data_IF_213307311398
#
_entry.id   IF_213307311398
#
_cell.length_a   1.000
_cell.length_b   1.000
_cell.length_c   1.000
_cell.angle_alpha   90.00
_cell.angle_beta   90.00
_cell.angle_gamma   90.00
#
_symmetry.space_group_name_H-M   'P 1'
#
loop_
_entity.id
_entity.type
_entity.pdbx_description
1 polymer ?
#
# COMPACT_ATOMS: atom_id res chain seq x y z
N UNK A 1 7.83 -3.62 21.02
CA UNK A 1 8.11 -3.89 19.39
C UNK A 1 8.15 -4.04 18.51
N UNK A 2 7.44 -4.18 17.31
CA UNK A 2 7.32 -4.59 16.05
C UNK A 2 7.44 -3.53 14.80
N UNK A 3 8.08 -4.27 14.43
CA UNK A 3 8.81 -3.70 12.74
C UNK A 3 7.67 -4.38 11.19
N UNK A 4 7.09 -3.23 10.92
CA UNK A 4 6.31 -3.48 9.28
C UNK A 4 7.19 -2.97 8.67
N UNK A 5 7.66 -4.31 7.99
CA UNK A 5 8.99 -4.33 6.36
C UNK A 5 7.83 -4.35 5.43
N UNK A 6 7.70 -3.20 4.26
CA UNK A 6 6.58 -3.72 3.16
C UNK A 6 7.59 -3.54 2.56
N UNK A 7 7.80 -4.75 1.16
CA UNK A 7 9.09 -5.14 0.12
C UNK A 7 8.60 -4.63 -0.87
N UNK A 8 9.45 -4.31 -1.72
CA UNK A 8 9.78 -3.69 -3.71
C UNK A 8 9.08 -4.06 -4.21
N UNK A 9 9.63 -3.62 -5.58
CA UNK A 9 9.61 -4.78 -6.84
C UNK A 9 10.56 -5.95 -6.71
N UNK A 10 9.81 -7.18 -7.50
CA UNK A 10 10.19 -8.40 -7.56
C UNK A 10 9.08 -9.12 -6.36
N UNK A 11 8.61 -8.67 -5.34
CA UNK A 11 7.72 -9.58 -4.88
C UNK A 11 6.18 -9.61 -4.96
N UNK A 12 5.77 -9.40 -6.28
CA UNK A 12 4.75 -9.47 -6.82
C UNK A 12 4.76 -10.84 -7.10
N UNK A 13 3.16 -11.55 -7.42
CA UNK A 13 3.19 -12.93 -7.68
C UNK A 13 1.34 -13.21 -7.99
N UNK A 14 1.03 -13.70 -8.65
CA UNK A 14 -0.01 -14.46 -9.50
C UNK A 14 -1.13 -14.68 -8.55
N UNK A 15 -1.93 -14.00 -8.73
CA UNK A 15 -3.23 -14.34 -7.08
C UNK A 15 -3.07 -13.83 -6.32
N UNK A 16 -2.38 -12.49 -5.63
CA UNK A 16 -1.45 -12.16 -4.52
C UNK A 16 -2.72 -11.52 -3.68
N UNK A 17 -3.89 -11.04 -3.98
CA UNK A 17 -5.23 -10.60 -3.86
C UNK A 17 -6.01 -11.37 -3.66
N UNK A 18 -5.76 -12.70 -4.21
CA UNK A 18 -7.21 -13.74 -4.36
C UNK A 18 -7.42 -14.10 -2.82
N UNK A 19 -6.61 -14.41 -1.99
CA UNK A 19 -6.97 -14.11 -0.56
C UNK A 19 -7.77 -13.37 0.46
N UNK A 20 -7.48 -12.33 -0.42
CA UNK A 20 -8.44 -11.29 0.62
C UNK A 20 -9.78 -11.13 -0.25
N UNK A 21 -10.31 -11.66 -1.06
CA UNK A 21 -11.00 -11.23 -1.86
C UNK A 21 -12.24 -12.50 -1.27
N UNK A 22 -12.02 -13.28 -0.75
CA UNK A 22 -12.79 -14.88 -0.22
C UNK A 22 -13.54 -14.46 0.47
N UNK A 23 -15.24 -14.73 0.08
CA UNK A 23 -16.51 -14.14 0.47
C UNK A 23 -16.75 -15.11 1.93
N UNK A 24 -15.58 -16.04 2.06
CA UNK A 24 -15.93 -17.15 2.98
C UNK A 24 -14.96 -16.42 4.57
N UNK A 25 -14.37 -15.02 3.69
CA UNK A 25 -13.54 -14.12 5.42
C UNK A 25 -14.62 -12.97 5.09
N UNK A 26 -15.19 -12.51 6.65
CA UNK A 26 -16.11 -10.95 7.35
C UNK A 26 -15.81 -10.01 6.58
N UNK A 27 -14.27 -10.18 6.91
CA UNK A 27 -13.48 -8.93 6.91
C UNK A 27 -13.62 -8.15 4.88
N UNK A 28 -13.73 -9.60 3.88
CA UNK A 28 -13.15 -9.32 2.51
C UNK A 28 -14.08 -8.45 2.48
N UNK A 29 -15.22 -8.20 2.21
CA UNK A 29 -16.40 -7.12 1.89
C UNK A 29 -15.72 -5.73 2.20
N UNK A 30 -14.69 -5.47 3.31
CA UNK A 30 -13.86 -4.23 3.44
C UNK A 30 -12.96 -4.30 2.59
N UNK A 31 -12.18 -5.39 2.39
CA UNK A 31 -11.01 -5.10 1.77
C UNK A 31 -11.25 -4.92 0.20
N UNK A 32 -12.52 -5.72 0.28
CA UNK A 32 -13.04 -5.79 -1.54
C UNK A 32 -13.10 -3.98 -2.01
N UNK A 33 -14.04 -3.31 -1.32
CA UNK A 33 -13.96 -1.98 -1.62
C UNK A 33 -12.73 -1.13 -1.14
N UNK A 34 -11.42 -2.00 -0.91
CA UNK A 34 -10.44 -0.95 -0.63
C UNK A 34 -9.58 -1.21 -1.66
N UNK A 35 -9.84 -2.20 -2.55
CA UNK A 35 -9.11 -2.74 -3.47
C UNK A 35 -10.08 -2.09 -4.60
N UNK A 36 -11.01 -1.89 -4.54
CA UNK A 36 -11.91 -0.93 -5.76
C UNK A 36 -11.37 0.51 -5.44
N UNK A 37 -10.75 1.34 -4.55
CA UNK A 37 -10.63 2.12 -4.14
C UNK A 37 -9.11 2.52 -4.34
N UNK A 38 -8.75 1.63 -4.61
CA UNK A 38 -6.88 1.98 -4.54
C UNK A 38 -6.65 1.77 -6.07
N UNK A 39 -7.52 0.60 -6.75
CA UNK A 39 -7.65 0.32 -8.75
C UNK A 39 -7.70 1.88 -8.85
N UNK A 40 -8.87 2.46 -8.57
CA UNK A 40 -9.36 4.08 -8.98
C UNK A 40 -8.04 4.50 -8.39
N UNK A 41 -7.47 5.21 -7.49
CA UNK A 41 -5.91 5.80 -6.97
C UNK A 41 -5.04 5.43 -7.76
N UNK A 42 -5.18 4.21 -8.50
CA UNK A 42 -3.79 3.95 -9.35
C UNK A 42 -4.11 3.56 -11.21
N UNK A 43 -5.68 4.44 -11.16
CA UNK A 43 -5.88 3.85 -12.54
C UNK A 43 -5.43 2.65 -13.29
N UNK A 44 -5.80 2.00 -12.56
CA UNK A 44 -5.08 0.61 -12.96
C UNK A 44 -6.48 -0.23 -12.20
N UNK A 45 -6.77 -1.77 -13.11
CA UNK A 45 -7.62 -2.61 -12.17
C UNK A 45 -6.74 -3.65 -11.69
N UNK A 46 -6.58 -3.12 -10.45
CA UNK A 46 -5.98 -3.94 -9.17
C UNK A 46 -6.50 -5.72 -8.78
N UNK A 47 -7.96 -5.34 -9.01
CA UNK A 47 -8.23 -6.51 -8.75
C UNK A 47 -8.03 -7.64 -9.93
N UNK A 48 -8.34 -7.16 -11.61
CA UNK A 48 -7.86 -8.17 -11.83
C UNK A 48 -6.65 -8.90 -12.09
N UNK A 49 -5.66 -7.73 -12.10
CA UNK A 49 -4.15 -8.23 -11.80
C UNK A 49 -3.75 -8.74 -10.91
N UNK A 50 -4.27 -8.90 -9.29
CA UNK A 50 -4.05 -9.34 -7.97
C UNK A 50 -4.68 -10.56 -8.43
N UNK A 51 -5.69 -10.94 -9.20
CA UNK A 51 -6.24 -12.36 -8.81
C UNK A 51 -6.89 -13.24 -9.97
N UNK A 52 -6.18 -12.82 -11.28
CA UNK A 52 -6.46 -13.45 -12.62
C UNK A 52 -5.34 -13.24 -13.58
N UNK A 53 -4.69 -12.36 -13.41
CA UNK A 53 -3.71 -12.30 -14.72
C UNK A 53 -2.39 -12.91 -14.33
N UNK A 54 -1.18 -13.45 -15.20
CA UNK A 54 -0.66 -14.31 -15.24
C UNK A 54 0.46 -13.89 -14.75
N UNK A 55 1.62 -14.78 -14.94
CA UNK A 55 2.86 -13.74 -13.71
C UNK A 55 4.09 -12.73 -14.76
N UNK A 56 3.34 -13.54 -16.58
CA UNK A 56 3.93 -12.52 -17.37
C UNK A 56 3.22 -11.20 -17.41
N UNK A 57 2.27 -10.73 -16.80
CA UNK A 57 1.46 -9.56 -17.00
C UNK A 57 1.56 -8.67 -16.01
N UNK A 58 2.40 -9.38 -14.93
CA UNK A 58 2.42 -8.30 -13.23
C UNK A 58 4.22 -8.34 -13.02
N UNK A 59 4.83 -8.64 -14.66
CA UNK A 59 6.24 -7.88 -14.61
C UNK A 59 6.56 -6.73 -14.82
N UNK A 60 5.55 -6.29 -15.97
CA UNK A 60 5.40 -4.70 -15.85
C UNK A 60 5.66 -3.79 -14.47
N UNK A 61 6.96 -2.86 -14.85
CA UNK A 61 6.86 -2.29 -13.47
C UNK A 61 5.09 -1.49 -13.38
N UNK A 62 4.76 -0.96 -14.45
CA UNK A 62 3.73 -0.18 -14.52
C UNK A 62 2.45 -0.80 -13.35
N UNK A 63 2.70 -2.28 -13.94
CA UNK A 63 1.17 -3.26 -12.63
C UNK A 63 2.20 -3.27 -11.60
N UNK A 64 3.58 -3.82 -11.77
CA UNK A 64 3.74 -4.73 -10.44
C UNK A 64 4.20 -3.33 -9.77
N UNK A 65 4.21 -2.25 -9.26
CA UNK A 65 4.29 -1.68 -8.38
C UNK A 65 3.16 -1.22 -7.66
N UNK A 66 2.23 -0.56 -8.03
CA UNK A 66 0.95 -0.51 -7.69
C UNK A 66 0.72 -2.16 -7.07
N UNK A 67 0.54 -2.88 -7.99
CA UNK A 67 0.19 -3.87 -7.23
C UNK A 67 0.41 -4.14 -5.72
N UNK A 68 1.97 -4.13 -5.83
CA UNK A 68 3.09 -4.12 -4.87
C UNK A 68 2.49 -3.45 -3.48
N UNK A 69 2.19 -1.92 -3.97
CA UNK A 69 1.26 -1.26 -2.80
C UNK A 69 0.25 -1.63 -2.45
N UNK A 70 -0.48 -1.64 -3.28
CA UNK A 70 -2.10 -2.05 -3.01
C UNK A 70 -2.07 -3.11 -2.03
N UNK A 71 -1.13 -4.27 -2.39
CA UNK A 71 -1.39 -5.49 -1.33
C UNK A 71 -0.70 -4.96 -0.07
N UNK A 72 0.44 -4.68 -0.07
CA UNK A 72 0.89 -4.41 1.58
C UNK A 72 0.05 -2.92 1.86
N UNK A 73 -0.62 -1.90 1.44
CA UNK A 73 -1.79 -1.21 1.90
C UNK A 73 -2.97 -2.12 2.49
N UNK A 74 -2.94 -3.18 2.06
CA UNK A 74 -4.26 -3.58 2.28
C UNK A 74 -3.72 -4.43 3.75
N UNK A 75 -2.75 -5.52 3.83
CA UNK A 75 -1.88 -6.21 4.82
C UNK A 75 -1.92 -5.10 5.68
N UNK A 76 -1.48 -3.94 5.93
CA UNK A 76 -1.51 -2.60 7.11
C UNK A 76 -2.66 -2.45 7.27
N UNK A 77 -3.52 -1.76 6.91
CA UNK A 77 -4.85 -1.64 6.96
C UNK A 77 -5.27 -3.08 7.83
N UNK A 78 -5.72 -4.26 7.44
CA UNK A 78 -6.08 -5.48 8.23
C UNK A 78 -5.12 -5.64 9.53
N UNK A 79 -3.86 -4.95 10.03
CA UNK A 79 -3.09 -5.10 10.72
C UNK A 79 -3.61 -3.43 12.08
N UNK A 80 -4.43 -3.09 11.49
CA UNK A 80 -5.06 -1.73 12.62
C UNK A 80 -4.41 -0.49 11.84
N UNK A 81 -3.31 -0.47 10.51
CA UNK A 81 -3.02 1.01 9.96
C UNK A 81 -2.08 1.73 10.57
N UNK A 82 -2.64 2.80 10.56
CA UNK A 82 -2.26 4.15 10.98
C UNK A 82 -2.35 3.78 12.88
N UNK A 83 -3.24 3.19 13.43
CA UNK A 83 -3.97 3.27 14.50
C UNK A 83 -2.87 2.12 15.20
N UNK A 84 -1.89 1.53 14.90
CA UNK A 84 -1.02 0.54 15.25
C UNK A 84 -0.23 1.41 16.23
N UNK A 85 -0.04 1.17 17.88
CA UNK A 85 0.93 1.74 18.73
C UNK A 85 2.43 2.77 18.44
N UNK A 86 1.99 3.54 18.10
CA UNK A 86 3.11 4.34 17.23
C UNK A 86 5.11 3.98 18.09
N UNK A 87 4.57 4.51 19.13
CA UNK A 87 5.73 4.42 19.80
C UNK A 87 6.65 2.93 20.38
N UNK A 88 5.72 1.62 19.82
CA UNK A 88 5.94 0.29 19.51
C UNK A 88 6.28 -0.09 18.44
N UNK A 89 5.99 0.63 17.15
CA UNK A 89 6.01 0.36 15.97
C UNK A 89 6.71 0.87 14.86
N UNK A 90 7.81 0.13 14.42
CA UNK A 90 8.51 1.18 12.88
C UNK A 90 8.17 0.15 11.98
N UNK A 91 7.80 1.31 11.13
CA UNK A 91 7.89 1.04 9.47
C UNK A 91 8.73 1.15 8.40
N UNK A 92 9.23 0.20 7.80
CA UNK A 92 10.21 -0.03 6.95
C UNK A 92 9.72 0.06 5.61
N UNK A 93 10.60 0.40 4.18
CA UNK A 93 9.79 0.05 3.00
C UNK A 93 11.02 0.36 2.21
N UNK A 94 10.96 -0.83 1.26
CA UNK A 94 12.21 -1.19 0.32
C UNK A 94 11.81 -0.18 -1.14
N UNK A 95 12.40 0.31 -1.06
CA UNK A 95 11.59 1.35 -2.80
C UNK A 95 10.57 1.19 -2.89
N UNK A 96 9.25 0.88 -3.54
CA UNK A 96 8.54 1.62 -3.90
C UNK A 96 7.36 1.29 -2.41
N UNK A 97 8.12 0.22 -1.36
CA UNK A 97 7.77 0.17 -0.13
C UNK A 97 7.40 1.40 0.68
N UNK A 98 8.54 1.90 0.91
CA UNK A 98 8.59 3.33 1.37
C UNK A 98 6.85 4.16 1.27
N UNK A 99 6.13 3.82 0.06
CA UNK A 99 4.63 4.54 0.14
C UNK A 99 3.93 3.65 1.10
N UNK A 100 4.12 2.79 1.72
CA UNK A 100 3.29 1.56 2.33
C UNK A 100 4.05 1.87 3.86
N UNK A 101 5.32 2.21 4.02
CA UNK A 101 5.68 2.60 5.39
C UNK A 101 5.32 4.22 5.79
N UNK A 102 4.98 5.05 4.82
CA UNK A 102 4.93 6.29 5.23
C UNK A 102 3.39 6.52 5.30
N UNK A 103 2.55 5.32 5.04
CA UNK A 103 1.22 5.43 4.97
C UNK A 103 1.09 5.13 6.70
N UNK A 104 1.62 3.88 7.02
CA UNK A 104 1.67 3.29 8.49
C UNK A 104 1.88 4.22 9.55
N UNK A 105 2.95 5.12 9.23
CA UNK A 105 3.74 6.05 10.30
C UNK A 105 2.65 7.69 10.37
N UNK A 106 1.53 7.48 9.43
CA UNK A 106 0.30 8.76 9.29
C UNK A 106 0.48 9.47 8.37
N UNK A 107 2.00 9.78 7.84
CA UNK A 107 2.05 10.63 6.70
C UNK A 107 1.07 10.77 5.64
N UNK A 108 0.54 10.07 5.28
CA UNK A 108 -0.39 9.88 4.23
C UNK A 108 -1.44 9.20 4.60
N UNK A 109 -2.23 8.86 4.25
CA UNK A 109 -4.04 7.80 4.01
C UNK A 109 -3.60 7.05 3.33
N UNK A 110 -3.79 5.96 3.66
CA UNK A 110 -3.51 4.62 2.56
C UNK A 110 -4.49 4.84 1.53
N UNK A 111 -5.36 5.12 1.00
CA UNK A 111 -5.67 5.92 -0.40
C UNK A 111 -4.62 6.84 -1.19
N UNK A 112 -4.41 8.17 -0.49
CA UNK A 112 -3.67 9.21 -0.83
C UNK A 112 -2.05 8.13 -0.93
N UNK A 113 -1.80 7.25 -0.52
CA UNK A 113 -0.64 6.65 -0.54
C UNK A 113 -0.52 6.06 -1.98
N UNK A 114 -1.85 5.29 -2.61
CA UNK A 114 -2.47 4.68 -4.06
C UNK A 114 -2.45 5.65 -5.10
N UNK A 115 -2.41 7.03 -4.48
CA UNK A 115 -2.82 8.13 -5.46
C UNK A 115 -1.00 8.45 -5.99
N UNK A 116 -0.26 8.25 -4.47
CA UNK A 116 1.05 9.06 -5.33
C UNK A 116 1.78 8.53 -6.34
N UNK A 117 1.59 6.83 -5.85
CA UNK A 117 2.04 6.17 -7.33
C UNK A 117 1.83 6.80 -8.23
N UNK A 118 0.23 7.14 -9.17
CA UNK A 118 0.21 7.70 -9.95
C UNK A 118 1.10 9.10 -10.43
N UNK A 119 1.08 9.66 -9.41
CA UNK A 119 1.72 11.11 -9.34
C UNK A 119 3.57 11.01 -9.90
N UNK A 120 4.24 10.08 -8.96
CA UNK A 120 5.07 9.62 -8.80
C UNK A 120 5.49 8.93 -10.55
N UNK A 121 5.84 9.27 -11.27
CA UNK A 121 6.18 8.75 -13.04
C UNK A 121 7.53 7.80 -12.04
N UNK A 122 7.58 6.41 -12.58
CA UNK A 122 8.41 6.06 -12.25
C UNK A 122 10.23 6.26 -11.81
N UNK A 123 10.23 7.03 -12.21
CA UNK A 123 12.37 7.87 -12.75
C UNK A 123 12.11 9.04 -11.42
N UNK A 124 11.14 9.21 -10.67
CA UNK A 124 11.87 10.12 -9.46
C UNK A 124 11.28 9.61 -8.12
N UNK A 125 12.77 9.82 -6.94
CA UNK A 125 12.76 9.47 -5.76
C UNK A 125 11.94 10.74 -5.43
N UNK A 126 11.26 9.92 -4.11
CA UNK A 126 10.60 10.99 -3.36
C UNK A 126 11.63 12.21 -2.94
N UNK A 127 11.63 13.65 -2.66
CA UNK A 127 12.59 14.13 -2.05
C UNK A 127 13.00 13.84 0.27
N UNK A 128 13.87 13.17 0.00
CA UNK A 128 14.59 12.80 1.41
C UNK A 128 14.85 13.71 2.18
N UNK A 129 14.71 14.12 3.25
CA UNK A 129 13.32 14.15 4.03
C UNK A 129 12.18 14.32 3.88
N UNK A 130 11.32 13.76 3.51
CA UNK A 130 10.01 14.42 3.06
C UNK A 130 9.12 15.49 4.26
N UNK A 131 8.88 16.24 3.78
CA UNK A 131 7.96 17.36 5.04
C UNK A 131 7.22 17.29 5.68
N UNK A 132 7.25 17.35 6.96
CA UNK A 132 6.72 16.99 8.08
C UNK A 132 5.14 17.79 7.90
N UNK A 133 3.93 17.35 8.30
CA UNK A 133 2.78 17.17 8.04
C UNK A 133 2.55 18.07 9.49
N UNK A 134 2.24 19.61 9.00
CA UNK A 134 1.64 20.55 10.06
C UNK A 134 1.74 20.14 11.62
N UNK A 135 2.13 20.12 12.68
CA UNK A 135 1.71 19.81 14.01
C UNK A 135 0.71 20.63 14.66
N UNK A 136 -0.35 20.27 14.43
CA UNK A 136 -1.81 20.80 14.51
C UNK A 136 -2.05 19.96 16.64
N UNK A 137 -1.32 21.32 16.89
CA UNK A 137 -1.48 21.48 18.64
C UNK A 137 -1.76 20.43 19.79
N UNK A 138 -0.54 19.95 20.12
CA UNK A 138 -0.41 19.72 21.06
C UNK A 138 -0.60 20.90 22.31
N UNK A 139 -1.19 21.59 22.85
CA UNK A 139 -1.87 22.51 23.66
C UNK A 139 -1.82 22.21 25.35
N UNK A 140 -1.27 22.24 25.82
CA UNK A 140 -0.68 22.07 27.46
C UNK A 140 -0.96 20.25 27.97
#
# INVERSE_FOLDING_TARGET
MIAIVAPGQGSQKPGMLAPWCDPAIPEARDVSALIDELSEAAGLDLRYFGTEAAAEEIVDTAVAQPLIVAFSLIGLASLGGAELPADETVFVGHSVGELTALAGCGWRTTTAAGRLWSEVDGTESLPWPPSRPPTSRLSR
#
